data_IF_045152808949
#
_entry.id   IF_045152808949
#
_cell.length_a   1.000
_cell.length_b   1.000
_cell.length_c   1.000
_cell.angle_alpha   90.00
_cell.angle_beta   90.00
_cell.angle_gamma   90.00
#
_symmetry.space_group_name_H-M   'P 1'
#
loop_
_entity.id
_entity.type
_entity.pdbx_description
1 polymer ?
#
# COMPACT_ATOMS: atom_id res chain seq x y z
N UNK A 1 -21.74 -58.47 -52.16
CA UNK A 1 -21.57 -58.15 -50.93
C UNK A 1 -20.39 -56.93 -51.54
N UNK A 2 -21.06 -55.76 -50.73
CA UNK A 2 -19.90 -54.17 -50.86
C UNK A 2 -19.89 -53.49 -48.82
N UNK A 3 -18.74 -53.65 -49.11
CA UNK A 3 -18.08 -53.60 -47.83
C UNK A 3 -17.53 -51.43 -47.52
N UNK A 4 -18.70 -51.60 -46.19
CA UNK A 4 -18.24 -50.38 -45.72
C UNK A 4 -16.97 -50.35 -45.36
N UNK A 5 -16.71 -48.98 -45.98
CA UNK A 5 -15.35 -48.38 -45.31
C UNK A 5 -15.87 -47.48 -44.20
N UNK A 6 -15.75 -48.03 -43.43
CA UNK A 6 -15.65 -47.26 -41.75
C UNK A 6 -14.58 -46.55 -41.78
N UNK A 7 -14.87 -45.14 -41.42
CA UNK A 7 -14.38 -43.89 -40.69
C UNK A 7 -12.92 -44.16 -40.14
N UNK A 8 -12.08 -43.62 -41.01
CA UNK A 8 -10.88 -43.57 -40.46
C UNK A 8 -9.90 -42.02 -40.39
N UNK A 9 -10.87 -40.74 -40.29
CA UNK A 9 -10.90 -39.22 -40.47
C UNK A 9 -11.27 -38.73 -39.44
N UNK A 10 -12.28 -39.58 -38.36
CA UNK A 10 -11.87 -39.04 -36.56
C UNK A 10 -10.91 -38.68 -35.57
N UNK A 11 -9.91 -39.57 -35.79
CA UNK A 11 -8.93 -40.03 -35.01
C UNK A 11 -7.92 -38.72 -34.70
N UNK A 12 -7.20 -38.30 -36.16
CA UNK A 12 -6.04 -37.16 -36.18
C UNK A 12 -7.01 -36.06 -35.81
N UNK A 13 -8.00 -35.33 -35.61
CA UNK A 13 -8.80 -34.50 -35.44
C UNK A 13 -8.99 -34.02 -33.11
N UNK A 14 -9.09 -35.61 -33.12
CA UNK A 14 -9.14 -35.83 -31.74
C UNK A 14 -7.43 -35.67 -31.09
N UNK A 15 -6.85 -36.17 -31.48
CA UNK A 15 -5.15 -36.05 -31.23
C UNK A 15 -4.99 -34.28 -31.36
N UNK A 16 -5.12 -33.86 -32.49
CA UNK A 16 -4.73 -31.99 -31.79
C UNK A 16 -5.13 -31.39 -30.79
N UNK A 17 -6.97 -31.96 -30.88
CA UNK A 17 -7.88 -30.77 -29.61
C UNK A 17 -6.55 -30.90 -28.63
N UNK A 18 -6.52 -32.26 -28.31
CA UNK A 18 -5.72 -32.62 -27.34
C UNK A 18 -4.26 -32.08 -27.04
N UNK A 19 -3.25 -32.05 -27.93
CA UNK A 19 -2.66 -31.01 -28.15
C UNK A 19 -2.57 -29.70 -27.83
N UNK A 20 -4.17 -28.72 -28.22
CA UNK A 20 -4.03 -27.67 -27.39
C UNK A 20 -4.86 -27.56 -26.15
N UNK A 21 -5.03 -28.45 -25.37
CA UNK A 21 -5.55 -28.51 -24.41
C UNK A 21 -4.49 -28.56 -23.28
N UNK A 22 -3.24 -28.35 -23.47
CA UNK A 22 -1.78 -28.81 -22.45
C UNK A 22 -1.89 -27.19 -21.98
N UNK A 23 -2.95 -26.35 -21.37
CA UNK A 23 -2.64 -25.39 -20.72
C UNK A 23 -2.00 -25.05 -20.09
N UNK A 24 -0.16 -24.51 -19.42
CA UNK A 24 0.43 -24.34 -17.95
C UNK A 24 -0.28 -23.60 -17.19
N UNK A 25 -0.39 -24.82 -16.16
CA UNK A 25 -1.02 -24.21 -14.76
C UNK A 25 -0.26 -23.03 -14.42
N UNK A 26 -0.53 -22.25 -14.79
CA UNK A 26 0.34 -20.78 -14.44
C UNK A 26 0.07 -20.72 -12.50
N UNK A 27 0.66 -21.16 -11.59
CA UNK A 27 0.98 -20.71 -10.08
C UNK A 27 1.00 -19.21 -9.79
N UNK A 28 0.03 -18.68 -9.51
CA UNK A 28 -0.03 -17.18 -9.13
C UNK A 28 0.76 -17.21 -7.78
N UNK A 29 1.89 -16.83 -7.63
CA UNK A 29 2.80 -16.72 -6.08
C UNK A 29 1.97 -15.59 -5.15
N UNK A 30 1.55 -15.75 -4.45
CA UNK A 30 1.37 -14.32 -3.48
C UNK A 30 2.58 -13.59 -3.56
N UNK A 31 2.15 -11.96 -3.59
CA UNK A 31 3.43 -10.85 -3.85
C UNK A 31 3.69 -10.96 -2.40
N UNK A 32 4.84 -10.70 -1.59
CA UNK A 32 5.72 -10.91 -0.87
C UNK A 32 5.17 -9.02 0.03
N UNK A 33 5.12 -9.21 0.73
CA UNK A 33 4.85 -7.80 1.55
C UNK A 33 5.88 -6.41 1.46
N UNK A 34 5.80 -5.69 0.27
CA UNK A 34 6.30 -5.00 0.15
C UNK A 34 6.64 -3.82 1.67
N UNK A 35 8.21 -4.57 1.92
CA UNK A 35 8.78 -3.57 3.18
C UNK A 35 9.77 -2.87 2.44
N UNK A 36 9.42 -1.40 2.71
CA UNK A 36 10.37 -0.66 2.54
C UNK A 36 11.11 0.27 4.03
N UNK A 37 12.45 0.58 3.29
CA UNK A 37 13.38 1.16 4.34
C UNK A 37 13.39 2.39 4.40
N UNK A 38 12.28 3.27 5.10
CA UNK A 38 12.56 4.69 5.32
C UNK A 38 13.71 5.30 6.50
N UNK A 39 14.16 6.22 6.11
CA UNK A 39 15.28 7.29 6.74
C UNK A 39 14.55 8.41 7.46
N UNK A 40 14.94 8.41 8.93
CA UNK A 40 14.82 10.03 9.90
C UNK A 40 15.84 10.94 8.90
N UNK A 41 15.70 12.15 9.54
CA UNK A 41 16.80 13.15 9.55
C UNK A 41 18.17 12.99 10.02
N UNK A 42 17.95 12.74 11.35
CA UNK A 42 19.04 11.30 11.65
C UNK A 42 19.65 10.73 11.00
N UNK A 43 19.55 10.17 10.06
CA UNK A 43 19.85 8.51 9.15
C UNK A 43 19.56 7.71 9.59
N UNK A 44 18.94 7.42 10.84
CA UNK A 44 18.59 6.09 11.62
C UNK A 44 17.62 5.73 10.64
N UNK A 45 17.35 4.25 10.21
CA UNK A 45 16.39 3.34 9.62
C UNK A 45 15.38 3.27 10.24
N UNK A 46 14.56 2.76 9.68
CA UNK A 46 13.26 1.61 9.94
C UNK A 46 12.11 1.11 9.37
N UNK A 47 11.93 0.04 8.81
CA UNK A 47 11.34 -0.88 8.25
C UNK A 47 9.33 0.04 7.81
N UNK A 48 9.26 0.25 6.82
CA UNK A 48 7.59 0.37 7.05
C UNK A 48 6.58 0.07 5.62
N UNK A 49 5.62 -0.12 5.20
CA UNK A 49 4.95 -0.55 4.91
C UNK A 49 4.21 0.43 3.82
N UNK A 50 4.13 0.78 2.49
CA UNK A 50 3.05 1.62 1.90
C UNK A 50 1.65 1.00 1.60
N UNK A 51 0.71 1.68 1.78
CA UNK A 51 -0.74 1.22 1.86
C UNK A 51 -1.62 1.86 0.99
N UNK A 52 -2.63 1.51 0.41
CA UNK A 52 -3.32 2.24 -0.33
C UNK A 52 -3.51 1.76 -2.11
N UNK A 53 -3.67 3.28 -3.13
CA UNK A 53 -3.84 3.28 -4.25
C UNK A 53 -3.45 4.47 -5.04
N UNK A 54 -3.40 4.68 -5.81
CA UNK A 54 -3.35 5.84 -6.61
C UNK A 54 -3.88 6.96 -5.73
N UNK A 55 -5.10 6.69 -5.29
CA UNK A 55 -5.67 7.98 -4.71
C UNK A 55 -6.03 8.35 -3.31
N UNK A 56 -5.75 7.12 -2.44
CA UNK A 56 -5.48 6.99 -0.93
C UNK A 56 -4.43 6.00 -0.75
N UNK A 57 -3.17 6.97 -0.28
CA UNK A 57 -2.10 5.95 0.31
C UNK A 57 -1.39 6.46 1.49
N UNK A 58 -0.53 6.00 1.99
CA UNK A 58 0.33 5.97 3.02
C UNK A 58 1.13 5.23 2.98
N UNK A 59 1.32 5.40 4.68
CA UNK A 59 2.45 4.69 5.14
C UNK A 59 2.48 3.80 6.72
N UNK A 60 2.92 2.72 7.11
CA UNK A 60 2.78 2.08 8.52
C UNK A 60 3.79 1.46 8.61
N UNK A 61 3.88 1.16 10.05
CA UNK A 61 5.18 0.56 10.28
C UNK A 61 4.38 -1.31 10.12
N UNK A 62 5.69 -2.06 10.00
CA UNK A 62 5.68 -3.81 9.75
C UNK A 62 4.20 -3.85 10.84
N UNK A 63 4.04 -3.59 12.16
CA UNK A 63 3.07 -3.96 13.31
C UNK A 63 1.84 -3.10 12.60
N UNK A 64 1.36 -2.30 11.89
CA UNK A 64 0.35 -1.77 11.47
C UNK A 64 0.12 -0.68 12.34
N UNK A 65 0.76 0.13 12.78
CA UNK A 65 0.59 1.52 13.23
C UNK A 65 0.90 2.74 11.80
N UNK A 66 -0.43 3.71 11.62
CA UNK A 66 0.34 4.71 10.48
C UNK A 66 0.93 5.64 11.12
N UNK A 67 2.24 5.87 9.88
CA UNK A 67 2.89 6.82 10.37
C UNK A 67 2.97 8.04 9.02
N UNK A 68 3.25 9.37 9.49
CA UNK A 68 2.92 10.33 8.58
C UNK A 68 4.72 11.07 8.99
N UNK A 69 5.25 11.84 7.56
CA UNK A 69 6.13 12.75 7.52
C UNK A 69 5.99 14.13 7.78
N UNK A 70 6.34 14.40 9.26
CA UNK A 70 5.99 15.81 9.70
C UNK A 70 6.57 16.80 8.26
N UNK A 71 5.95 17.94 8.25
CA UNK A 71 6.54 18.23 6.96
C UNK A 71 7.63 19.71 7.14
N UNK A 72 7.26 19.77 8.34
CA UNK A 72 8.39 20.92 8.95
C UNK A 72 9.76 20.65 9.47
N UNK A 73 9.87 19.06 10.44
CA UNK A 73 11.10 18.48 10.22
C UNK A 73 11.73 17.58 9.76
N UNK A 74 10.79 17.19 8.76
CA UNK A 74 10.73 16.19 8.03
C UNK A 74 11.00 14.53 8.50
N UNK A 75 11.04 14.34 9.85
CA UNK A 75 10.78 13.27 10.57
C UNK A 75 9.41 12.83 10.33
N UNK A 76 9.72 11.14 10.70
CA UNK A 76 8.94 9.99 10.45
C UNK A 76 8.13 10.20 11.59
N UNK A 77 6.65 10.45 11.95
CA UNK A 77 6.03 10.20 13.20
C UNK A 77 5.02 9.00 13.12
N UNK A 78 4.75 8.60 14.64
CA UNK A 78 3.60 7.88 14.44
C UNK A 78 2.06 8.44 14.09
N UNK A 79 1.10 8.41 13.28
CA UNK A 79 -0.23 9.34 13.23
C UNK A 79 -0.93 9.03 14.14
N UNK A 80 -1.72 10.15 14.21
CA UNK A 80 -3.41 10.12 14.83
C UNK A 80 -3.97 10.81 14.05
N UNK A 81 -5.51 10.57 14.11
CA UNK A 81 -6.39 11.77 13.56
C UNK A 81 -6.87 12.81 14.42
N UNK A 82 -7.13 13.94 13.38
CA UNK A 82 -7.94 15.19 13.65
C UNK A 82 -9.28 14.92 13.90
N UNK A 83 -10.16 15.84 14.47
CA UNK A 83 -11.26 16.20 13.53
C UNK A 83 -10.76 16.33 12.21
N UNK A 84 -12.40 15.86 11.41
CA UNK A 84 -12.00 15.40 10.22
C UNK A 84 -11.83 14.41 9.56
N UNK A 85 -11.11 13.51 10.47
CA UNK A 85 -10.29 12.28 10.12
C UNK A 85 -9.06 12.40 9.19
N UNK A 86 -8.28 13.56 9.44
CA UNK A 86 -7.10 13.86 8.81
C UNK A 86 -5.91 12.82 9.35
N UNK A 87 -4.87 12.23 8.44
CA UNK A 87 -3.53 11.60 9.59
C UNK A 87 -3.00 12.86 9.96
N UNK A 88 -2.63 13.15 11.08
CA UNK A 88 -1.52 14.12 11.51
C UNK A 88 -0.09 13.37 12.50
N UNK A 89 0.70 13.87 12.12
CA UNK A 89 1.47 13.75 12.98
C UNK A 89 1.65 13.69 14.60
N UNK A 90 1.87 12.70 15.88
CA UNK A 90 1.93 12.87 17.15
C UNK A 90 3.58 13.70 17.61
N UNK A 91 3.86 13.61 18.46
CA UNK A 91 5.14 13.80 18.90
C UNK A 91 6.03 12.55 19.21
N UNK A 92 5.87 11.60 19.21
CA UNK A 92 6.88 10.22 18.84
C UNK A 92 7.13 9.75 17.46
N UNK A 93 8.60 10.02 17.55
CA UNK A 93 9.23 9.18 16.60
C UNK A 93 9.65 8.06 16.59
N UNK A 94 9.03 7.26 14.75
CA UNK A 94 8.81 6.00 14.56
C UNK A 94 10.61 5.59 14.53
N UNK A 95 10.80 4.23 15.20
CA UNK A 95 12.02 3.75 15.34
C UNK A 95 12.77 2.66 16.04
N UNK A 96 13.46 1.68 15.85
CA UNK A 96 13.88 0.17 16.24
C UNK A 96 13.06 0.34 17.95
N UNK A 97 13.43 1.19 18.77
CA UNK A 97 13.27 1.34 20.06
C UNK A 97 12.38 2.34 20.78
N UNK A 98 10.70 2.56 19.83
CA UNK A 98 10.19 3.81 19.84
C UNK A 98 8.70 3.06 20.13
N UNK A 99 8.21 2.72 20.95
CA UNK A 99 6.83 2.66 20.73
C UNK A 99 5.37 3.61 20.17
N UNK A 100 4.19 3.29 19.74
CA UNK A 100 3.39 3.88 19.52
C UNK A 100 3.31 4.30 20.86
N UNK A 101 2.35 5.57 20.78
CA UNK A 101 1.27 6.22 21.72
C UNK A 101 0.66 5.52 22.51
N UNK A 102 0.36 5.08 23.73
CA UNK A 102 -0.51 4.09 24.12
C UNK A 102 -2.19 4.41 23.61
N UNK A 103 -2.61 3.24 23.48
CA UNK A 103 -4.50 2.86 23.34
C UNK A 103 -3.81 3.34 21.43
N UNK A 104 -3.09 3.72 20.51
CA UNK A 104 -2.44 3.96 19.11
C UNK A 104 -3.47 3.22 18.74
N UNK A 105 -4.54 2.91 17.93
CA UNK A 105 -5.69 2.11 16.94
C UNK A 105 -4.36 2.24 15.64
N UNK A 106 -4.65 0.48 15.13
CA UNK A 106 -4.29 0.31 14.27
C UNK A 106 -4.56 0.22 12.75
N UNK A 107 -4.05 0.56 11.88
CA UNK A 107 -4.40 0.54 10.83
C UNK A 107 -5.04 2.11 10.51
N UNK A 108 -4.74 2.92 10.89
CA UNK A 108 -5.42 4.25 10.98
C UNK A 108 -5.05 4.84 9.58
N UNK A 109 -6.66 5.14 8.56
CA UNK A 109 -6.66 5.91 6.66
C UNK A 109 -7.13 7.57 7.25
N UNK A 110 -7.11 8.07 6.28
CA UNK A 110 -8.26 9.23 6.38
C UNK A 110 -9.29 8.99 6.03
N UNK A 111 -10.26 9.90 6.48
CA UNK A 111 -11.61 9.59 6.03
C UNK A 111 -11.65 10.72 4.72
N UNK A 112 -12.75 10.30 4.33
CA UNK A 112 -12.99 11.10 2.33
C UNK A 112 -12.87 12.16 2.64
N UNK A 113 -13.71 12.99 3.65
CA UNK A 113 -13.68 14.21 3.68
C UNK A 113 -12.36 14.89 4.02
N UNK A 114 -11.30 14.12 4.12
CA UNK A 114 -9.95 14.62 4.36
C UNK A 114 -8.92 14.13 3.11
N UNK A 115 -9.21 13.68 2.68
CA UNK A 115 -8.90 13.12 1.12
C UNK A 115 -8.52 14.78 0.11
N UNK A 116 -9.95 15.00 0.39
CA UNK A 116 -10.65 15.93 -0.62
C UNK A 116 -9.96 17.55 -0.48
N UNK A 117 -9.01 17.52 0.96
CA UNK A 117 -8.49 18.72 1.77
C UNK A 117 -7.01 18.36 1.24
N UNK A 118 -6.66 17.30 1.81
CA UNK A 118 -4.92 16.92 1.11
C UNK A 118 -4.68 17.41 0.18
N UNK A 119 -5.63 17.33 -1.37
CA UNK A 119 -5.07 17.78 -2.74
C UNK A 119 -4.25 19.45 -2.44
N UNK A 120 -5.29 20.03 -1.27
CA UNK A 120 -5.77 21.24 -1.58
C UNK A 120 -3.98 22.25 -0.77
N UNK A 121 -3.41 21.67 -0.06
CA UNK A 121 -2.95 22.06 1.41
C UNK A 121 -1.05 21.97 1.81
N UNK A 122 -0.56 20.99 0.31
CA UNK A 122 1.24 21.36 0.04
C UNK A 122 1.85 22.35 0.55
N UNK A 123 1.32 23.60 1.18
CA UNK A 123 2.08 24.81 0.69
C UNK A 123 2.27 25.28 2.34
N UNK A 124 2.30 24.43 3.42
CA UNK A 124 2.60 25.72 4.99
C UNK A 124 3.40 25.17 5.55
N UNK A 125 4.93 25.32 5.14
CA UNK A 125 5.63 25.14 6.00
C UNK A 125 6.30 26.38 6.26
N UNK A 126 6.04 27.28 5.57
CA UNK A 126 6.71 28.66 5.63
C UNK A 126 6.13 29.90 6.05
N UNK A 127 5.28 29.80 6.65
CA UNK A 127 4.23 30.97 7.56
C UNK A 127 4.15 30.35 9.02
N UNK A 128 5.51 30.96 9.52
CA UNK A 128 5.75 30.98 10.61
C UNK A 128 6.04 32.66 10.90
N UNK A 129 4.96 33.54 10.26
CA UNK A 129 4.27 34.59 10.82
C UNK A 129 3.16 34.99 10.70
N UNK A 130 2.86 35.70 11.99
CA UNK A 130 1.53 36.50 12.41
C UNK A 130 0.64 35.62 12.10
N UNK A 131 -0.66 35.23 12.76
CA UNK A 131 -2.23 35.31 13.09
C UNK A 131 -1.94 37.20 14.18
N UNK A 132 -2.50 38.45 13.04
CA UNK A 132 -3.00 39.74 13.79
C UNK A 132 -3.16 40.31 12.52
N UNK A 133 -4.75 39.71 12.13
CA UNK A 133 -5.84 40.80 12.32
C UNK A 133 -7.22 40.52 12.04
#
# INVERSE_FOLDING_TARGET
>A
MAASKFITTGSRAILLFFFLFAGKVLLAVPAAPNQHTLKQPDGSQFKARQWGDEWNHGWETPDGYSIVRDACSGSWRFATTQAEGKLIATDVLVGSNKLPPPNTPKHLRPLDRALDKTKQRQVNCLHGTTKHQ
#
